data_IF_670123419614
#
_entry.id   IF_670123419614
#
_cell.length_a   1.000
_cell.length_b   1.000
_cell.length_c   1.000
_cell.angle_alpha   90.00
_cell.angle_beta   90.00
_cell.angle_gamma   90.00
#
_symmetry.space_group_name_H-M   'P 1'
#
loop_
_entity.id
_entity.type
_entity.pdbx_description
1 polymer ?
2 non-polymer ?
3 non-polymer ?
4 water ?
#
# COMPACT_ATOMS: atom_id res chain seq x y z
N UNK A 1 25.74 0.18 -22.35
CA UNK A 1 26.44 1.25 -23.09
C UNK A 1 25.42 2.19 -23.71
N UNK A 2 25.03 3.25 -23.01
CA UNK A 2 23.90 4.05 -23.49
C UNK A 2 24.32 5.28 -24.29
N UNK A 3 25.60 5.66 -24.27
CA UNK A 3 26.14 6.70 -25.14
C UNK A 3 25.31 7.97 -25.12
N UNK A 4 24.97 8.43 -23.92
CA UNK A 4 24.24 9.65 -23.72
C UNK A 4 22.72 9.50 -23.61
N UNK A 5 22.14 8.49 -24.25
CA UNK A 5 20.69 8.37 -24.31
C UNK A 5 20.11 7.97 -22.95
N UNK A 6 18.81 8.14 -22.81
CA UNK A 6 18.10 7.81 -21.60
C UNK A 6 17.42 6.47 -21.77
N UNK A 7 17.44 5.68 -20.72
CA UNK A 7 16.53 4.54 -20.63
C UNK A 7 16.22 4.43 -19.14
N UNK A 8 15.01 4.78 -18.76
CA UNK A 8 14.61 4.77 -17.36
C UNK A 8 13.87 3.48 -17.09
N UNK A 9 14.21 2.84 -15.98
CA UNK A 9 13.55 1.62 -15.54
C UNK A 9 12.84 1.94 -14.23
N UNK A 10 11.54 1.66 -14.18
CA UNK A 10 10.73 1.83 -13.00
C UNK A 10 10.52 0.46 -12.41
N UNK A 11 11.04 0.21 -11.23
CA UNK A 11 10.80 -1.06 -10.55
C UNK A 11 9.69 -0.84 -9.53
N UNK A 12 8.53 -1.45 -9.80
CA UNK A 12 7.34 -1.34 -8.97
C UNK A 12 6.26 -0.51 -9.64
N UNK A 13 5.07 -1.11 -9.82
CA UNK A 13 3.99 -0.41 -10.50
C UNK A 13 2.87 -0.02 -9.56
N UNK A 14 3.20 0.59 -8.44
CA UNK A 14 2.23 1.11 -7.51
C UNK A 14 1.85 2.55 -7.81
N UNK A 15 1.39 3.25 -6.78
CA UNK A 15 1.03 4.65 -6.93
C UNK A 15 2.18 5.49 -7.48
N UNK A 16 3.40 5.29 -6.97
CA UNK A 16 4.54 6.03 -7.50
C UNK A 16 4.92 5.59 -8.90
N UNK A 17 5.13 4.30 -9.10
CA UNK A 17 5.52 3.81 -10.40
C UNK A 17 4.60 4.23 -11.54
N UNK A 18 3.28 4.17 -11.33
CA UNK A 18 2.39 4.55 -12.44
C UNK A 18 2.41 6.05 -12.61
N UNK A 19 2.61 6.81 -11.52
CA UNK A 19 2.81 8.24 -11.67
C UNK A 19 4.07 8.53 -12.48
N UNK A 20 5.16 7.81 -12.22
CA UNK A 20 6.40 8.06 -12.96
C UNK A 20 6.31 7.56 -14.39
N UNK A 21 5.71 6.39 -14.60
CA UNK A 21 5.56 5.86 -15.95
C UNK A 21 4.72 6.82 -16.81
N UNK A 22 3.70 7.45 -16.22
CA UNK A 22 2.84 8.34 -16.99
C UNK A 22 3.55 9.62 -17.35
N UNK A 23 4.38 10.13 -16.44
CA UNK A 23 5.16 11.32 -16.74
C UNK A 23 6.14 11.06 -17.88
N UNK A 24 6.95 10.00 -17.74
CA UNK A 24 7.89 9.59 -18.79
C UNK A 24 7.18 9.32 -20.10
N UNK A 25 5.97 8.77 -20.03
CA UNK A 25 5.25 8.54 -21.27
C UNK A 25 4.82 9.85 -21.92
N UNK A 26 4.53 10.89 -21.13
CA UNK A 26 4.13 12.17 -21.68
C UNK A 26 5.31 12.91 -22.33
N UNK A 27 6.52 12.72 -21.82
CA UNK A 27 7.72 13.34 -22.38
C UNK A 27 8.36 12.52 -23.49
N UNK A 28 7.82 11.34 -23.78
CA UNK A 28 8.36 10.45 -24.82
C UNK A 28 9.78 9.99 -24.50
N UNK A 29 10.08 9.87 -23.21
CA UNK A 29 11.37 9.32 -22.76
C UNK A 29 11.29 7.79 -22.77
N UNK A 30 12.28 7.09 -23.32
CA UNK A 30 12.23 5.62 -23.28
C UNK A 30 12.23 5.11 -21.86
N UNK A 31 11.35 4.16 -21.58
CA UNK A 31 11.28 3.64 -20.24
C UNK A 31 10.64 2.28 -20.27
N UNK A 32 10.94 1.49 -19.25
CA UNK A 32 10.33 0.20 -19.02
C UNK A 32 9.85 0.16 -17.57
N UNK A 33 8.57 -0.16 -17.38
CA UNK A 33 7.99 -0.30 -16.04
C UNK A 33 7.86 -1.78 -15.73
N UNK A 34 8.33 -2.17 -14.55
CA UNK A 34 8.28 -3.58 -14.13
C UNK A 34 7.44 -3.71 -12.86
N UNK A 35 6.57 -4.71 -12.86
CA UNK A 35 5.77 -5.09 -11.71
C UNK A 35 5.58 -6.59 -11.77
N UNK A 36 5.44 -7.23 -10.60
CA UNK A 36 5.19 -8.66 -10.60
C UNK A 36 3.75 -9.00 -10.99
N UNK A 37 2.80 -8.10 -10.74
CA UNK A 37 1.43 -8.32 -11.18
C UNK A 37 1.24 -7.78 -12.60
N UNK A 38 0.13 -8.13 -13.21
CA UNK A 38 -0.20 -7.56 -14.51
C UNK A 38 -1.14 -6.37 -14.39
N UNK A 39 -1.51 -5.96 -13.18
CA UNK A 39 -2.39 -4.81 -13.08
C UNK A 39 -2.07 -4.03 -11.81
N UNK A 40 -2.33 -2.74 -11.86
CA UNK A 40 -2.14 -1.88 -10.72
C UNK A 40 -3.23 -2.16 -9.69
N UNK A 41 -2.87 -2.05 -8.41
CA UNK A 41 -3.75 -2.41 -7.31
C UNK A 41 -3.98 -1.17 -6.48
N UNK A 42 -5.21 -0.66 -6.48
CA UNK A 42 -5.50 0.52 -5.69
C UNK A 42 -5.68 0.08 -4.24
N UNK A 43 -4.57 -0.22 -3.57
CA UNK A 43 -4.65 -0.93 -2.31
C UNK A 43 -5.35 -0.12 -1.22
N UNK A 44 -5.55 1.19 -1.43
CA UNK A 44 -6.28 1.96 -0.43
C UNK A 44 -7.75 1.51 -0.35
N UNK A 45 -8.28 0.90 -1.39
CA UNK A 45 -9.64 0.35 -1.32
C UNK A 45 -9.67 -1.14 -1.07
N UNK A 46 -8.54 -1.76 -0.69
CA UNK A 46 -8.51 -3.20 -0.52
C UNK A 46 -9.47 -3.68 0.56
N UNK A 47 -9.71 -2.89 1.61
CA UNK A 47 -10.57 -3.39 2.68
C UNK A 47 -12.03 -3.34 2.29
N UNK A 48 -12.47 -2.27 1.63
CA UNK A 48 -13.82 -2.26 1.09
C UNK A 48 -14.02 -3.39 0.09
N UNK A 49 -13.00 -3.68 -0.73
CA UNK A 49 -13.11 -4.79 -1.67
C UNK A 49 -13.16 -6.13 -0.94
N UNK A 50 -12.78 -6.16 0.33
CA UNK A 50 -12.90 -7.38 1.13
C UNK A 50 -14.29 -7.61 1.66
N UNK A 51 -15.22 -6.67 1.50
CA UNK A 51 -16.51 -6.77 2.17
C UNK A 51 -17.67 -6.42 1.24
N UNK A 52 -17.41 -5.74 0.12
CA UNK A 52 -18.48 -5.32 -0.77
C UNK A 52 -18.46 -6.14 -2.07
N UNK A 53 -19.56 -6.85 -2.35
CA UNK A 53 -19.67 -7.67 -3.56
C UNK A 53 -19.46 -6.82 -4.80
N UNK A 54 -18.65 -7.32 -5.73
CA UNK A 54 -18.44 -6.61 -6.98
C UNK A 54 -17.61 -5.34 -6.91
N UNK A 55 -17.06 -5.00 -5.74
CA UNK A 55 -16.23 -3.81 -5.68
C UNK A 55 -14.84 -4.08 -6.21
N UNK A 56 -14.32 -5.28 -6.03
CA UNK A 56 -12.90 -5.52 -6.29
C UNK A 56 -12.51 -5.22 -7.74
N UNK A 57 -13.45 -5.36 -8.68
CA UNK A 57 -13.09 -5.04 -10.06
C UNK A 57 -12.90 -3.54 -10.28
N UNK A 58 -13.25 -2.69 -9.31
CA UNK A 58 -12.91 -1.28 -9.33
C UNK A 58 -11.49 -1.00 -8.84
N UNK A 59 -10.77 -2.00 -8.37
CA UNK A 59 -9.50 -1.77 -7.69
C UNK A 59 -8.29 -2.36 -8.39
N UNK A 60 -8.44 -2.94 -9.59
CA UNK A 60 -7.31 -3.44 -10.37
C UNK A 60 -7.36 -2.85 -11.78
N UNK A 61 -6.24 -2.29 -12.25
CA UNK A 61 -6.20 -1.67 -13.57
C UNK A 61 -5.05 -2.24 -14.39
N UNK A 62 -5.40 -2.77 -15.56
CA UNK A 62 -4.43 -3.37 -16.48
C UNK A 62 -3.27 -2.41 -16.80
N UNK A 63 -2.04 -2.88 -16.61
CA UNK A 63 -0.90 -2.05 -17.01
C UNK A 63 -0.83 -1.93 -18.52
N UNK A 64 -0.97 -3.05 -19.22
CA UNK A 64 -0.68 -3.08 -20.65
C UNK A 64 -1.63 -2.20 -21.43
N UNK A 65 -2.85 -2.02 -20.95
CA UNK A 65 -3.79 -1.13 -21.64
C UNK A 65 -3.25 0.31 -21.61
N UNK A 66 -2.64 0.70 -20.51
CA UNK A 66 -2.16 2.06 -20.42
C UNK A 66 -0.77 2.22 -21.03
N UNK A 67 0.11 1.28 -20.75
CA UNK A 67 1.52 1.45 -21.05
C UNK A 67 2.00 0.62 -22.23
N UNK A 68 1.21 -0.33 -22.71
CA UNK A 68 1.51 -1.15 -23.89
C UNK A 68 2.93 -1.70 -23.71
N UNK A 69 3.79 -1.62 -24.71
CA UNK A 69 5.10 -2.26 -24.70
C UNK A 69 6.11 -1.60 -23.76
N UNK A 70 5.75 -0.50 -23.09
CA UNK A 70 6.57 0.08 -22.02
C UNK A 70 6.42 -0.61 -20.68
N UNK A 71 5.62 -1.65 -20.61
CA UNK A 71 5.43 -2.41 -19.38
C UNK A 71 5.95 -3.82 -19.57
N UNK A 72 6.41 -4.42 -18.49
CA UNK A 72 6.89 -5.79 -18.59
C UNK A 72 6.62 -6.43 -17.24
N UNK A 73 5.76 -7.45 -17.22
CA UNK A 73 5.53 -8.22 -16.01
C UNK A 73 6.76 -9.03 -15.68
N UNK A 74 7.16 -8.98 -14.43
CA UNK A 74 8.32 -9.75 -13.99
C UNK A 74 8.57 -9.44 -12.53
N UNK A 75 9.24 -10.39 -11.88
CA UNK A 75 9.67 -10.23 -10.49
C UNK A 75 11.13 -9.83 -10.50
N UNK A 76 11.46 -8.75 -9.83
CA UNK A 76 12.83 -8.27 -9.82
C UNK A 76 13.56 -8.95 -8.67
N UNK A 77 14.63 -9.68 -8.99
CA UNK A 77 15.39 -10.39 -7.96
C UNK A 77 16.61 -9.60 -7.51
N UNK A 78 17.29 -8.90 -8.38
CA UNK A 78 18.46 -8.14 -7.96
C UNK A 78 18.82 -7.03 -8.91
N UNK A 79 19.59 -6.08 -8.39
CA UNK A 79 20.15 -4.98 -9.18
C UNK A 79 21.63 -5.26 -9.35
N UNK A 80 22.12 -5.17 -10.58
CA UNK A 80 23.55 -5.23 -10.89
C UNK A 80 24.04 -3.79 -11.08
N UNK A 81 24.60 -3.23 -10.01
CA UNK A 81 24.99 -1.82 -10.04
C UNK A 81 26.15 -1.57 -11.00
N UNK A 82 27.13 -2.49 -11.05
CA UNK A 82 28.31 -2.24 -11.87
C UNK A 82 27.95 -2.15 -13.36
N UNK A 83 27.10 -3.06 -13.83
CA UNK A 83 26.74 -3.10 -15.25
C UNK A 83 25.40 -2.45 -15.52
N UNK A 84 24.86 -1.68 -14.56
CA UNK A 84 23.59 -0.97 -14.71
C UNK A 84 22.51 -1.84 -15.34
N UNK A 85 22.19 -2.92 -14.67
CA UNK A 85 21.19 -3.87 -15.15
C UNK A 85 20.13 -4.04 -14.07
N UNK A 86 19.04 -4.69 -14.43
CA UNK A 86 17.99 -5.05 -13.48
C UNK A 86 17.65 -6.51 -13.74
N UNK A 87 17.86 -7.35 -12.72
CA UNK A 87 17.83 -8.80 -12.89
C UNK A 87 16.42 -9.31 -12.62
N UNK A 88 15.84 -10.00 -13.59
CA UNK A 88 14.49 -10.51 -13.52
C UNK A 88 14.54 -12.01 -13.27
N UNK A 89 13.63 -12.49 -12.41
CA UNK A 89 13.52 -13.92 -12.17
C UNK A 89 13.27 -14.64 -13.50
N UNK A 90 14.15 -15.59 -13.81
CA UNK A 90 14.14 -16.25 -15.10
C UNK A 90 15.35 -15.90 -15.96
N UNK A 91 16.11 -14.87 -15.61
CA UNK A 91 17.32 -14.60 -16.35
C UNK A 91 17.41 -13.20 -16.94
N UNK A 92 16.29 -12.69 -17.45
CA UNK A 92 16.31 -11.44 -18.21
C UNK A 92 16.87 -10.30 -17.37
N UNK A 93 17.63 -9.43 -18.04
CA UNK A 93 18.14 -8.20 -17.45
C UNK A 93 17.69 -7.01 -18.27
N UNK A 94 17.36 -5.93 -17.59
CA UNK A 94 16.88 -4.72 -18.24
C UNK A 94 17.91 -3.62 -18.03
N UNK A 95 18.54 -3.12 -19.09
CA UNK A 95 19.55 -2.07 -18.91
C UNK A 95 18.91 -0.71 -18.69
N UNK A 96 19.50 0.06 -17.79
CA UNK A 96 18.98 1.39 -17.52
C UNK A 96 20.09 2.42 -17.53
N UNK A 97 19.74 3.63 -17.98
CA UNK A 97 20.57 4.79 -17.69
C UNK A 97 20.22 5.37 -16.34
N UNK A 98 18.93 5.36 -15.99
CA UNK A 98 18.42 5.81 -14.70
C UNK A 98 17.44 4.78 -14.12
N UNK A 99 17.41 4.71 -12.78
CA UNK A 99 16.63 3.70 -12.06
C UNK A 99 15.73 4.37 -11.03
N UNK A 100 14.44 4.07 -11.09
CA UNK A 100 13.46 4.54 -10.11
C UNK A 100 12.98 3.34 -9.31
N UNK A 101 13.20 3.37 -8.01
CA UNK A 101 12.81 2.28 -7.14
C UNK A 101 11.55 2.69 -6.40
N UNK A 102 10.49 1.89 -6.54
CA UNK A 102 9.16 2.27 -6.10
C UNK A 102 8.42 1.02 -5.65
N UNK A 103 9.02 0.29 -4.71
CA UNK A 103 8.67 -1.09 -4.47
C UNK A 103 7.65 -1.26 -3.35
N UNK A 104 7.19 -0.18 -2.75
CA UNK A 104 6.08 -0.18 -1.83
C UNK A 104 6.25 -1.06 -0.61
N UNK A 105 5.10 -1.40 -0.03
CA UNK A 105 5.09 -2.13 1.22
C UNK A 105 4.45 -3.50 1.04
N UNK A 106 4.84 -4.39 1.93
CA UNK A 106 4.40 -5.77 1.93
C UNK A 106 3.61 -6.02 3.21
N UNK A 107 2.59 -6.87 3.13
CA UNK A 107 1.73 -7.12 4.25
C UNK A 107 0.84 -8.32 4.03
N UNK A 108 0.02 -8.64 5.04
CA UNK A 108 -0.95 -9.73 4.89
C UNK A 108 -2.13 -9.36 4.02
N UNK A 109 -2.64 -10.35 3.28
CA UNK A 109 -3.94 -10.25 2.65
C UNK A 109 -5.03 -10.09 3.72
N UNK A 110 -6.06 -9.27 3.49
CA UNK A 110 -6.38 -8.45 2.31
C UNK A 110 -5.77 -7.06 2.24
N UNK A 111 -5.08 -6.57 3.27
CA UNK A 111 -4.56 -5.20 3.22
C UNK A 111 -3.61 -4.95 2.06
N UNK A 112 -2.73 -5.92 1.78
CA UNK A 112 -1.86 -5.87 0.60
C UNK A 112 -2.03 -7.16 -0.18
N UNK A 113 -1.61 -7.09 -1.45
CA UNK A 113 -1.69 -8.21 -2.37
C UNK A 113 -0.49 -8.11 -3.31
N UNK A 114 0.55 -8.90 -3.03
CA UNK A 114 1.75 -8.92 -3.86
C UNK A 114 1.96 -10.35 -4.35
N UNK A 115 1.10 -10.77 -5.26
CA UNK A 115 1.12 -12.11 -5.82
C UNK A 115 1.25 -11.98 -7.31
N UNK A 116 2.12 -12.78 -7.90
CA UNK A 116 2.06 -12.95 -9.34
C UNK A 116 0.76 -13.63 -9.69
N UNK A 117 0.02 -13.08 -10.65
CA UNK A 117 -1.36 -13.48 -10.90
C UNK A 117 -1.87 -12.74 -12.13
N UNK A 118 -2.99 -13.22 -12.66
CA UNK A 118 -3.75 -12.45 -13.64
C UNK A 118 -4.67 -11.44 -12.93
N UNK A 119 -5.17 -10.48 -13.70
CA UNK A 119 -6.18 -9.56 -13.20
C UNK A 119 -7.41 -10.30 -12.68
N UNK A 120 -7.91 -11.27 -13.45
CA UNK A 120 -9.12 -11.97 -13.02
C UNK A 120 -8.86 -12.84 -11.79
N UNK A 121 -7.66 -13.42 -11.68
CA UNK A 121 -7.35 -14.19 -10.46
C UNK A 121 -7.26 -13.27 -9.25
N UNK A 122 -6.66 -12.09 -9.43
CA UNK A 122 -6.53 -11.14 -8.32
C UNK A 122 -7.91 -10.69 -7.84
N UNK A 123 -8.76 -10.28 -8.78
CA UNK A 123 -10.13 -9.90 -8.46
C UNK A 123 -10.83 -11.01 -7.69
N UNK A 124 -10.70 -12.24 -8.20
CA UNK A 124 -11.36 -13.38 -7.57
C UNK A 124 -10.88 -13.58 -6.14
N UNK A 125 -9.61 -13.30 -5.87
CA UNK A 125 -9.11 -13.41 -4.50
C UNK A 125 -9.91 -12.54 -3.53
N UNK A 126 -10.30 -11.34 -3.96
CA UNK A 126 -11.05 -10.48 -3.05
C UNK A 126 -12.52 -10.86 -2.99
N UNK A 127 -13.10 -11.27 -4.12
CA UNK A 127 -14.47 -11.76 -4.10
C UNK A 127 -14.59 -12.99 -3.20
N UNK A 128 -13.56 -13.85 -3.21
CA UNK A 128 -13.53 -14.99 -2.31
C UNK A 128 -13.58 -14.54 -0.86
N UNK A 129 -12.73 -13.56 -0.50
CA UNK A 129 -12.74 -12.99 0.83
C UNK A 129 -14.13 -12.52 1.23
N UNK A 130 -14.82 -11.81 0.34
CA UNK A 130 -16.17 -11.32 0.64
C UNK A 130 -17.10 -12.48 1.00
N UNK A 131 -16.96 -13.61 0.30
CA UNK A 131 -17.81 -14.74 0.63
C UNK A 131 -17.42 -15.32 1.98
N UNK A 132 -16.13 -15.30 2.33
CA UNK A 132 -15.73 -15.73 3.67
C UNK A 132 -16.41 -14.87 4.73
N UNK A 133 -16.53 -13.57 4.45
CA UNK A 133 -17.11 -12.67 5.42
C UNK A 133 -18.61 -12.82 5.46
N UNK A 134 -19.24 -12.94 4.29
CA UNK A 134 -20.67 -13.22 4.24
C UNK A 134 -21.02 -14.50 5.00
N UNK A 135 -20.23 -15.56 4.81
CA UNK A 135 -20.46 -16.82 5.50
C UNK A 135 -20.37 -16.69 7.02
N UNK A 136 -19.57 -15.77 7.51
CA UNK A 136 -19.17 -15.78 8.91
C UNK A 136 -20.11 -14.94 9.76
N UNK A 137 -20.44 -15.42 10.95
CA UNK A 137 -21.18 -14.61 11.90
C UNK A 137 -20.26 -13.92 12.90
N UNK A 138 -19.19 -14.60 13.31
CA UNK A 138 -18.20 -14.06 14.22
C UNK A 138 -16.89 -13.88 13.47
N UNK A 139 -16.32 -12.69 13.58
CA UNK A 139 -15.09 -12.32 12.90
C UNK A 139 -14.15 -11.66 13.91
N UNK A 140 -12.88 -12.04 13.87
CA UNK A 140 -11.85 -11.42 14.68
C UNK A 140 -10.89 -10.70 13.75
N UNK A 141 -10.69 -9.40 13.98
CA UNK A 141 -9.62 -8.64 13.33
C UNK A 141 -8.45 -8.56 14.31
N UNK A 142 -7.29 -9.02 13.87
CA UNK A 142 -6.10 -9.04 14.72
C UNK A 142 -5.24 -7.84 14.37
N UNK A 143 -5.17 -6.86 15.26
CA UNK A 143 -4.34 -5.70 15.03
C UNK A 143 -5.14 -4.43 14.93
N UNK A 144 -4.88 -3.51 15.86
CA UNK A 144 -5.50 -2.20 15.86
C UNK A 144 -4.61 -1.10 15.31
N UNK A 145 -3.83 -1.42 14.27
CA UNK A 145 -3.21 -0.39 13.47
C UNK A 145 -4.26 0.24 12.59
N UNK A 146 -3.84 1.23 11.79
CA UNK A 146 -4.79 1.90 10.92
C UNK A 146 -5.56 0.91 10.06
N UNK A 147 -4.92 -0.19 9.67
CA UNK A 147 -5.56 -1.15 8.79
C UNK A 147 -6.62 -1.98 9.51
N UNK A 148 -6.32 -2.49 10.70
CA UNK A 148 -7.30 -3.27 11.42
C UNK A 148 -8.51 -2.45 11.82
N UNK A 149 -8.26 -1.24 12.32
CA UNK A 149 -9.34 -0.34 12.71
C UNK A 149 -10.32 -0.11 11.56
N UNK A 150 -9.80 0.15 10.36
CA UNK A 150 -10.70 0.36 9.23
C UNK A 150 -11.36 -0.94 8.76
N UNK A 151 -10.65 -2.07 8.86
CA UNK A 151 -11.19 -3.35 8.47
C UNK A 151 -12.39 -3.72 9.34
N UNK A 152 -12.26 -3.53 10.65
CA UNK A 152 -13.35 -3.82 11.57
C UNK A 152 -14.53 -2.89 11.34
N UNK A 153 -14.25 -1.62 11.09
CA UNK A 153 -15.33 -0.67 10.83
C UNK A 153 -16.02 -0.95 9.49
N UNK A 154 -15.25 -1.43 8.52
CA UNK A 154 -15.78 -1.73 7.21
C UNK A 154 -16.75 -2.91 7.28
N UNK A 155 -16.37 -3.96 8.02
CA UNK A 155 -17.25 -5.10 8.18
C UNK A 155 -18.52 -4.72 8.93
N UNK A 156 -18.39 -3.97 10.03
CA UNK A 156 -19.58 -3.63 10.82
C UNK A 156 -20.50 -2.68 10.07
N UNK A 157 -19.97 -1.80 9.22
CA UNK A 157 -20.87 -0.89 8.53
C UNK A 157 -21.68 -1.62 7.50
N UNK A 158 -21.06 -2.57 6.77
CA UNK A 158 -21.74 -3.33 5.73
C UNK A 158 -22.60 -4.45 6.31
N UNK A 159 -22.24 -4.95 7.49
CA UNK A 159 -22.92 -6.10 8.10
C UNK A 159 -23.14 -5.82 9.57
N UNK A 160 -24.03 -4.89 9.91
CA UNK A 160 -24.33 -4.59 11.32
C UNK A 160 -24.60 -5.83 12.17
N UNK A 161 -25.15 -6.88 11.57
CA UNK A 161 -25.56 -8.08 12.30
C UNK A 161 -24.42 -9.06 12.56
N UNK A 162 -23.21 -8.76 12.10
CA UNK A 162 -22.11 -9.65 12.44
C UNK A 162 -21.56 -9.24 13.80
N UNK A 163 -20.77 -10.12 14.39
CA UNK A 163 -20.10 -9.88 15.65
C UNK A 163 -18.62 -9.73 15.32
N UNK A 164 -18.10 -8.52 15.48
CA UNK A 164 -16.71 -8.20 15.11
C UNK A 164 -15.93 -7.88 16.38
N UNK A 165 -14.86 -8.63 16.61
CA UNK A 165 -13.95 -8.36 17.71
C UNK A 165 -12.59 -7.94 17.15
N UNK A 166 -12.05 -6.84 17.66
CA UNK A 166 -10.74 -6.34 17.28
C UNK A 166 -9.78 -6.51 18.45
N UNK A 167 -8.63 -7.12 18.19
CA UNK A 167 -7.66 -7.44 19.23
C UNK A 167 -6.38 -6.71 18.91
N UNK A 168 -5.86 -5.97 19.88
CA UNK A 168 -4.77 -5.05 19.64
C UNK A 168 -3.83 -5.00 20.83
N UNK A 169 -2.52 -4.97 20.55
CA UNK A 169 -1.52 -5.13 21.61
C UNK A 169 -1.37 -3.89 22.48
N UNK A 170 -1.59 -2.68 21.95
CA UNK A 170 -1.49 -1.48 22.76
C UNK A 170 -2.85 -1.08 23.32
N UNK A 171 -2.91 0.08 23.95
CA UNK A 171 -4.13 0.59 24.57
C UNK A 171 -4.78 1.67 23.72
N UNK A 172 -4.02 2.37 22.87
CA UNK A 172 -4.56 3.30 21.88
C UNK A 172 -4.53 2.69 20.50
N UNK A 173 -5.48 3.09 19.65
CA UNK A 173 -5.61 2.50 18.33
C UNK A 173 -5.03 3.42 17.24
N UNK A 174 -4.74 2.81 16.08
CA UNK A 174 -4.17 3.48 14.91
C UNK A 174 -2.78 4.03 15.16
N UNK A 175 -2.24 4.76 14.19
CA UNK A 175 -0.82 5.12 14.19
C UNK A 175 -0.45 6.03 15.34
N UNK A 176 0.68 5.72 15.97
CA UNK A 176 1.12 6.48 17.14
C UNK A 176 1.37 7.94 16.82
N UNK A 177 1.77 8.27 15.59
CA UNK A 177 2.05 9.65 15.22
C UNK A 177 0.81 10.49 15.00
N UNK A 178 -0.38 9.94 15.19
CA UNK A 178 -1.57 10.74 15.00
C UNK A 178 -1.84 11.57 16.24
N UNK A 179 -2.59 12.65 16.04
CA UNK A 179 -3.12 13.42 17.15
C UNK A 179 -3.84 12.51 18.14
N UNK A 180 -3.53 12.59 19.44
CA UNK A 180 -4.34 11.86 20.44
C UNK A 180 -5.85 12.08 20.29
N UNK A 181 -6.26 13.26 19.83
CA UNK A 181 -7.68 13.49 19.58
C UNK A 181 -8.18 12.60 18.46
N UNK A 182 -7.34 12.37 17.46
CA UNK A 182 -7.71 11.46 16.38
C UNK A 182 -7.81 10.04 16.91
N UNK A 183 -6.80 9.60 17.68
CA UNK A 183 -6.81 8.22 18.14
C UNK A 183 -8.01 7.92 19.02
N UNK A 184 -8.40 8.88 19.87
CA UNK A 184 -9.54 8.67 20.75
C UNK A 184 -10.85 8.56 19.96
N UNK A 185 -11.08 9.42 18.98
CA UNK A 185 -12.34 9.39 18.27
C UNK A 185 -12.49 8.11 17.45
N UNK A 186 -11.37 7.53 17.01
CA UNK A 186 -11.41 6.22 16.38
C UNK A 186 -11.95 5.18 17.34
N UNK A 187 -11.60 5.28 18.63
CA UNK A 187 -12.14 4.32 19.59
C UNK A 187 -13.63 4.55 19.81
N UNK A 188 -14.03 5.80 20.03
CA UNK A 188 -15.46 6.15 20.17
C UNK A 188 -16.29 5.52 19.05
N UNK A 189 -15.86 5.73 17.81
CA UNK A 189 -16.62 5.30 16.65
C UNK A 189 -16.71 3.78 16.58
N UNK A 190 -15.58 3.09 16.79
CA UNK A 190 -15.61 1.64 16.77
C UNK A 190 -16.58 1.09 17.81
N UNK A 191 -16.64 1.71 18.98
CA UNK A 191 -17.52 1.22 20.03
C UNK A 191 -18.97 1.51 19.71
N UNK A 192 -19.26 2.69 19.19
CA UNK A 192 -20.63 2.98 18.78
C UNK A 192 -21.11 2.11 17.63
N UNK A 193 -20.21 1.58 16.81
CA UNK A 193 -20.62 0.63 15.77
C UNK A 193 -20.79 -0.80 16.30
N UNK A 194 -20.59 -1.03 17.60
CA UNK A 194 -20.77 -2.35 18.18
C UNK A 194 -19.58 -3.28 18.09
N UNK A 195 -18.42 -2.77 17.67
CA UNK A 195 -17.22 -3.59 17.65
C UNK A 195 -16.76 -3.83 19.08
N UNK A 196 -16.41 -5.06 19.38
CA UNK A 196 -15.90 -5.42 20.71
C UNK A 196 -14.39 -5.32 20.66
N UNK A 197 -13.81 -4.44 21.48
CA UNK A 197 -12.38 -4.20 21.50
C UNK A 197 -11.72 -4.98 22.64
N UNK A 198 -10.64 -5.66 22.31
CA UNK A 198 -9.79 -6.37 23.27
C UNK A 198 -8.44 -5.68 23.23
N UNK A 199 -8.31 -4.62 24.03
CA UNK A 199 -7.10 -3.82 24.03
C UNK A 199 -6.06 -4.40 24.98
N UNK A 200 -4.79 -4.14 24.67
CA UNK A 200 -3.65 -4.55 25.49
C UNK A 200 -3.53 -6.07 25.59
N UNK A 201 -3.83 -6.77 24.50
CA UNK A 201 -3.70 -8.21 24.43
C UNK A 201 -2.98 -8.60 23.15
N UNK A 202 -2.28 -9.72 23.19
CA UNK A 202 -1.51 -10.20 22.04
C UNK A 202 -1.96 -11.62 21.70
N UNK A 203 -2.24 -11.87 20.43
CA UNK A 203 -2.71 -13.20 20.05
C UNK A 203 -1.57 -14.19 20.16
N UNK A 204 -1.78 -15.26 20.93
CA UNK A 204 -0.73 -16.19 21.32
C UNK A 204 -0.68 -17.47 20.49
N UNK A 205 -1.78 -17.90 19.87
CA UNK A 205 -1.80 -19.14 19.10
C UNK A 205 -1.94 -18.87 17.60
N UNK A 206 -1.20 -17.86 17.11
CA UNK A 206 -1.45 -17.34 15.77
C UNK A 206 -0.99 -18.30 14.67
N UNK A 207 0.16 -18.94 14.85
CA UNK A 207 0.64 -19.88 13.84
C UNK A 207 -0.34 -21.01 13.59
N UNK A 208 -1.28 -21.25 14.51
CA UNK A 208 -2.23 -22.34 14.43
C UNK A 208 -3.60 -21.91 13.91
N UNK A 209 -3.80 -20.62 13.60
CA UNK A 209 -5.14 -20.22 13.18
C UNK A 209 -5.23 -20.21 11.65
N UNK A 210 -6.40 -20.57 11.14
CA UNK A 210 -6.68 -20.41 9.71
C UNK A 210 -7.00 -18.95 9.42
N UNK A 211 -6.30 -18.39 8.45
CA UNK A 211 -6.47 -16.99 8.10
C UNK A 211 -7.33 -16.86 6.85
N UNK A 212 -8.20 -15.86 6.86
CA UNK A 212 -9.00 -15.49 5.69
C UNK A 212 -9.88 -16.62 5.18
N UNK A 213 -10.39 -17.44 6.08
CA UNK A 213 -11.13 -18.62 5.65
C UNK A 213 -12.17 -18.97 6.70
N UNK A 214 -13.44 -19.02 6.30
CA UNK A 214 -14.51 -19.40 7.22
C UNK A 214 -14.31 -20.81 7.78
N UNK A 215 -14.52 -20.95 9.08
CA UNK A 215 -14.57 -22.23 9.75
C UNK A 215 -15.76 -22.21 10.68
N UNK A 216 -16.33 -23.40 10.92
CA UNK A 216 -17.45 -23.45 11.84
C UNK A 216 -17.02 -23.05 13.25
N UNK A 217 -15.78 -23.40 13.62
CA UNK A 217 -15.25 -23.10 14.95
C UNK A 217 -13.76 -22.79 14.89
N UNK A 218 -13.37 -21.63 15.38
CA UNK A 218 -11.97 -21.25 15.56
C UNK A 218 -11.84 -20.59 16.92
N UNK A 219 -10.82 -20.97 17.68
CA UNK A 219 -10.58 -20.36 18.98
C UNK A 219 -9.29 -19.55 18.94
N UNK A 220 -9.43 -18.25 19.11
CA UNK A 220 -8.30 -17.34 19.21
C UNK A 220 -7.93 -17.20 20.67
N UNK A 221 -6.63 -17.25 20.95
CA UNK A 221 -6.11 -17.17 22.32
C UNK A 221 -5.17 -15.99 22.46
N UNK A 222 -5.20 -15.37 23.64
CA UNK A 222 -4.32 -14.26 23.95
C UNK A 222 -3.40 -14.62 25.12
N UNK A 223 -2.28 -13.90 25.18
CA UNK A 223 -1.29 -14.08 26.24
C UNK A 223 -1.88 -13.81 27.63
N UNK A 224 -2.98 -13.07 27.71
CA UNK A 224 -3.67 -12.83 28.97
C UNK A 224 -4.71 -13.90 29.26
N UNK A 225 -4.80 -14.94 28.43
CA UNK A 225 -5.73 -16.03 28.66
C UNK A 225 -7.14 -15.81 28.16
N UNK A 226 -7.39 -14.74 27.42
CA UNK A 226 -8.70 -14.48 26.86
C UNK A 226 -8.90 -15.37 25.65
N UNK A 227 -10.00 -16.13 25.63
CA UNK A 227 -10.31 -17.01 24.53
C UNK A 227 -11.54 -16.47 23.80
N UNK A 228 -11.40 -16.30 22.50
CA UNK A 228 -12.42 -15.74 21.64
C UNK A 228 -12.72 -16.78 20.57
N UNK A 229 -13.91 -17.34 20.62
CA UNK A 229 -14.40 -18.22 19.58
C UNK A 229 -14.92 -17.40 18.40
N UNK A 230 -14.63 -17.86 17.18
CA UNK A 230 -14.90 -17.05 16.00
C UNK A 230 -15.12 -17.95 14.79
N UNK A 231 -15.66 -17.37 13.71
CA UNK A 231 -15.73 -18.06 12.42
C UNK A 231 -14.65 -17.64 11.45
N UNK A 232 -14.06 -16.46 11.61
CA UNK A 232 -13.12 -15.92 10.63
C UNK A 232 -12.07 -15.13 11.38
N UNK A 233 -10.81 -15.31 11.00
CA UNK A 233 -9.69 -14.54 11.54
C UNK A 233 -9.03 -13.76 10.41
N UNK A 234 -9.05 -12.43 10.52
CA UNK A 234 -8.40 -11.54 9.57
C UNK A 234 -7.19 -10.89 10.23
N UNK A 235 -6.06 -11.00 9.57
CA UNK A 235 -4.81 -10.50 10.11
C UNK A 235 -4.54 -9.12 9.52
N UNK A 236 -4.27 -8.15 10.39
CA UNK A 236 -4.04 -6.78 9.97
C UNK A 236 -2.84 -6.21 10.73
N UNK A 237 -1.71 -6.90 10.64
CA UNK A 237 -0.50 -6.34 11.21
C UNK A 237 0.69 -6.89 10.44
N UNK A 238 1.68 -6.03 10.21
CA UNK A 238 2.91 -6.50 9.60
C UNK A 238 3.26 -5.84 8.29
N UNK A 239 2.89 -4.57 8.11
CA UNK A 239 3.32 -3.85 6.92
C UNK A 239 4.81 -3.56 7.03
N UNK A 240 5.56 -3.86 5.97
CA UNK A 240 6.98 -3.58 5.94
C UNK A 240 7.43 -3.35 4.51
N UNK A 241 8.61 -2.73 4.37
CA UNK A 241 9.13 -2.34 3.07
C UNK A 241 9.44 -3.58 2.23
N UNK A 242 9.18 -3.50 0.93
CA UNK A 242 9.42 -4.62 0.02
C UNK A 242 10.76 -4.42 -0.68
N UNK A 243 11.82 -4.84 -0.01
CA UNK A 243 13.19 -4.73 -0.49
C UNK A 243 13.65 -5.94 -1.30
N UNK A 244 12.73 -6.83 -1.67
CA UNK A 244 13.12 -8.01 -2.43
C UNK A 244 14.06 -7.64 -3.57
N UNK A 245 13.66 -6.64 -4.37
CA UNK A 245 14.35 -6.34 -5.62
C UNK A 245 15.75 -5.77 -5.43
N UNK A 246 16.03 -5.07 -4.33
CA UNK A 246 17.22 -4.25 -4.29
C UNK A 246 18.12 -4.45 -3.08
N UNK A 247 17.77 -5.33 -2.14
CA UNK A 247 18.46 -5.35 -0.85
C UNK A 247 19.90 -5.84 -0.99
N UNK A 248 20.10 -6.96 -1.68
CA UNK A 248 21.44 -7.52 -1.85
C UNK A 248 22.42 -6.49 -2.42
N UNK A 249 21.96 -5.61 -3.30
CA UNK A 249 22.84 -4.70 -4.00
C UNK A 249 23.05 -3.37 -3.27
N UNK A 250 22.08 -2.95 -2.45
CA UNK A 250 22.18 -1.68 -1.74
C UNK A 250 22.27 -1.87 -0.24
N UNK A 251 22.71 -3.06 0.22
CA UNK A 251 22.81 -3.29 1.67
C UNK A 251 23.52 -2.12 2.36
N UNK A 252 24.61 -1.63 1.76
CA UNK A 252 25.32 -0.49 2.28
C UNK A 252 24.41 0.73 2.43
N UNK A 253 23.39 0.83 1.58
CA UNK A 253 22.57 2.02 1.50
C UNK A 253 21.24 1.91 2.22
N UNK A 254 20.71 0.69 2.38
CA UNK A 254 19.41 0.53 3.03
C UNK A 254 19.49 1.01 4.46
N UNK A 255 18.60 1.93 4.83
CA UNK A 255 18.41 2.26 6.24
C UNK A 255 17.90 1.02 6.96
N UNK A 256 17.83 1.09 8.29
CA UNK A 256 17.53 -0.10 9.04
C UNK A 256 16.13 -0.62 8.70
N UNK A 257 15.17 0.29 8.51
CA UNK A 257 13.78 -0.05 8.23
C UNK A 257 13.55 -0.67 6.85
N UNK A 258 14.57 -0.91 6.04
CA UNK A 258 14.40 -1.40 4.69
C UNK A 258 14.39 -0.33 3.60
N UNK A 259 14.11 0.92 3.95
CA UNK A 259 14.06 1.98 2.96
C UNK A 259 15.47 2.39 2.53
N UNK A 260 15.55 2.95 1.33
CA UNK A 260 16.78 3.53 0.83
C UNK A 260 16.90 4.95 1.36
N UNK A 261 18.04 5.28 1.96
CA UNK A 261 18.32 6.67 2.29
C UNK A 261 18.47 7.50 1.02
N UNK A 262 17.97 8.74 1.06
CA UNK A 262 17.97 9.62 -0.10
C UNK A 262 18.16 11.06 0.34
N UNK A 263 18.64 11.90 -0.58
CA UNK A 263 18.75 13.33 -0.31
C UNK A 263 17.39 14.00 -0.49
N UNK A 264 17.37 15.33 -0.58
CA UNK A 264 16.10 16.02 -0.79
C UNK A 264 15.64 15.99 -2.24
N UNK A 265 16.45 15.40 -3.13
CA UNK A 265 16.07 15.19 -4.52
C UNK A 265 15.69 13.73 -4.78
N UNK A 266 15.52 12.95 -3.72
CA UNK A 266 15.13 11.54 -3.77
C UNK A 266 16.17 10.69 -4.49
N UNK A 267 17.43 11.11 -4.44
CA UNK A 267 18.50 10.31 -5.03
C UNK A 267 19.04 9.35 -3.98
N UNK A 268 19.29 8.12 -4.41
CA UNK A 268 19.79 7.12 -3.48
C UNK A 268 21.26 7.41 -3.20
N UNK A 269 21.57 7.65 -1.93
CA UNK A 269 22.94 7.89 -1.47
C UNK A 269 23.93 6.99 -2.18
N UNK A 270 25.02 7.60 -2.67
CA UNK A 270 26.01 6.89 -3.42
C UNK A 270 25.74 6.78 -4.90
N UNK A 271 24.61 7.29 -5.36
CA UNK A 271 24.25 7.28 -6.77
C UNK A 271 23.64 8.61 -7.15
N UNK A 272 23.88 9.02 -8.39
CA UNK A 272 23.24 10.19 -8.95
C UNK A 272 22.09 9.86 -9.89
N UNK A 273 22.05 8.65 -10.43
CA UNK A 273 21.06 8.23 -11.42
C UNK A 273 20.04 7.22 -10.87
N UNK A 274 19.99 7.02 -9.56
CA UNK A 274 19.11 6.04 -8.94
C UNK A 274 18.23 6.78 -7.94
N UNK A 275 16.91 6.67 -8.14
CA UNK A 275 15.93 7.33 -7.31
C UNK A 275 15.10 6.32 -6.54
N UNK A 276 14.54 6.77 -5.42
CA UNK A 276 13.61 5.98 -4.64
C UNK A 276 12.44 6.86 -4.27
N UNK A 277 11.23 6.30 -4.34
CA UNK A 277 10.00 7.07 -4.19
C UNK A 277 8.97 6.28 -3.40
N UNK A 278 8.02 7.01 -2.84
CA UNK A 278 6.95 6.39 -2.10
C UNK A 278 7.47 5.67 -0.87
N UNK A 279 7.01 4.42 -0.69
CA UNK A 279 7.22 3.74 0.59
C UNK A 279 8.65 3.29 0.79
N UNK A 280 9.38 3.01 -0.27
CA UNK A 280 10.73 2.47 -0.10
C UNK A 280 11.78 3.56 0.12
N UNK A 281 11.39 4.82 0.20
CA UNK A 281 12.31 5.94 0.41
C UNK A 281 12.35 6.28 1.89
N UNK A 282 13.57 6.45 2.44
CA UNK A 282 13.76 6.77 3.86
C UNK A 282 13.49 8.25 4.05
N UNK A 283 12.22 8.57 4.34
CA UNK A 283 11.77 9.95 4.37
C UNK A 283 11.22 10.37 5.72
N UNK A 284 11.12 9.47 6.69
CA UNK A 284 10.56 9.79 8.01
C UNK A 284 9.14 10.35 7.91
N UNK A 285 8.44 9.99 6.83
CA UNK A 285 7.04 10.31 6.61
C UNK A 285 6.19 9.15 7.09
N UNK A 286 4.86 9.28 7.07
CA UNK A 286 4.00 8.14 7.43
C UNK A 286 3.71 7.18 6.27
N UNK A 287 4.25 7.43 5.08
CA UNK A 287 4.11 6.55 3.92
C UNK A 287 2.68 6.59 3.37
N UNK A 288 2.43 7.48 2.41
CA UNK A 288 1.11 7.68 1.84
C UNK A 288 1.19 7.51 0.33
N UNK A 289 0.07 7.07 -0.25
CA UNK A 289 -0.03 6.96 -1.70
C UNK A 289 0.12 8.29 -2.37
N UNK A 290 -0.50 9.34 -1.83
CA UNK A 290 -0.40 10.63 -2.51
C UNK A 290 1.03 11.13 -2.52
N UNK A 291 1.75 10.89 -1.43
CA UNK A 291 3.17 11.22 -1.38
C UNK A 291 3.95 10.45 -2.43
N UNK A 292 3.60 9.18 -2.64
CA UNK A 292 4.31 8.38 -3.63
C UNK A 292 4.22 9.04 -5.01
N UNK A 293 3.07 9.65 -5.33
CA UNK A 293 2.94 10.36 -6.59
C UNK A 293 3.79 11.62 -6.64
N UNK A 294 3.73 12.45 -5.59
CA UNK A 294 4.55 13.65 -5.54
C UNK A 294 6.02 13.32 -5.71
N UNK A 295 6.51 12.33 -4.96
CA UNK A 295 7.86 11.82 -5.15
C UNK A 295 8.13 11.47 -6.60
N UNK A 296 7.13 11.01 -7.32
CA UNK A 296 7.36 10.53 -8.67
C UNK A 296 7.58 11.69 -9.62
N UNK A 297 6.79 12.75 -9.49
CA UNK A 297 7.04 13.95 -10.29
C UNK A 297 8.40 14.54 -9.97
N UNK A 298 8.77 14.53 -8.70
CA UNK A 298 10.09 14.98 -8.28
C UNK A 298 11.18 14.17 -8.98
N UNK A 299 11.05 12.85 -8.98
CA UNK A 299 12.12 12.01 -9.50
C UNK A 299 12.25 12.14 -11.01
N UNK A 300 11.13 12.17 -11.73
CA UNK A 300 11.19 12.30 -13.18
C UNK A 300 11.74 13.66 -13.56
N UNK A 301 11.28 14.72 -12.90
CA UNK A 301 11.79 16.05 -13.16
C UNK A 301 13.32 16.10 -12.98
N UNK A 302 13.81 15.49 -11.90
CA UNK A 302 15.24 15.52 -11.60
C UNK A 302 16.04 14.63 -12.53
N UNK A 303 15.40 13.67 -13.20
CA UNK A 303 16.10 12.96 -14.26
C UNK A 303 16.23 13.84 -15.49
N UNK A 304 15.15 14.53 -15.86
CA UNK A 304 15.22 15.44 -17.00
C UNK A 304 16.11 16.63 -16.68
N UNK A 305 15.96 17.20 -15.48
CA UNK A 305 16.80 18.32 -15.10
C UNK A 305 18.27 17.93 -15.06
N UNK A 306 18.58 16.71 -14.65
CA UNK A 306 19.97 16.28 -14.63
C UNK A 306 20.55 16.17 -16.05
N UNK A 307 19.71 15.92 -17.06
CA UNK A 307 20.22 15.91 -18.42
C UNK A 307 20.31 17.33 -18.98
N UNK A 308 19.27 18.15 -18.79
CA UNK A 308 19.19 19.55 -19.21
C UNK A 308 20.01 20.49 -18.34
N UNK A 309 20.90 19.96 -17.49
CA UNK A 309 21.70 20.73 -16.54
C UNK A 309 20.91 21.89 -15.93
N UNK A 310 20.12 21.59 -14.92
CA UNK A 310 19.24 22.53 -14.25
C UNK A 310 19.25 22.18 -12.77
N UNK A 311 18.89 23.14 -11.90
CA UNK A 311 18.83 22.82 -10.47
C UNK A 311 17.73 21.81 -10.20
N UNK A 312 18.09 20.71 -9.55
CA UNK A 312 17.08 19.75 -9.12
C UNK A 312 16.13 20.41 -8.13
N UNK A 313 14.91 19.88 -8.06
CA UNK A 313 13.95 20.36 -7.08
C UNK A 313 13.87 19.38 -5.91
N UNK A 314 13.44 19.91 -4.78
CA UNK A 314 13.51 19.19 -3.52
C UNK A 314 12.11 18.84 -3.03
N UNK A 315 12.07 17.94 -2.05
CA UNK A 315 10.84 17.49 -1.41
C UNK A 315 10.79 18.07 0.00
N UNK A 316 9.76 18.90 0.26
CA UNK A 316 9.63 19.63 1.53
C UNK A 316 8.49 19.06 2.37
N UNK A 317 8.75 18.11 3.27
CA UNK A 317 7.66 17.52 4.06
C UNK A 317 6.93 18.58 4.89
N UNK A 318 5.62 18.40 5.03
CA UNK A 318 4.79 19.22 5.88
C UNK A 318 4.19 18.43 7.03
N UNK A 319 3.16 19.02 7.64
CA UNK A 319 2.51 18.37 8.76
C UNK A 319 1.73 17.14 8.31
N UNK A 320 1.32 16.33 9.29
CA UNK A 320 0.81 14.99 9.02
C UNK A 320 -0.60 15.03 8.44
N UNK A 321 -0.78 14.40 7.27
CA UNK A 321 -2.10 14.16 6.72
C UNK A 321 -2.36 12.65 6.67
N UNK A 322 -3.41 12.21 7.34
CA UNK A 322 -3.88 10.84 7.23
C UNK A 322 -5.32 10.80 7.70
N UNK A 323 -6.19 10.26 6.86
CA UNK A 323 -7.61 10.14 7.13
C UNK A 323 -7.96 8.67 7.31
N UNK A 324 -8.66 8.35 8.39
CA UNK A 324 -9.13 7.00 8.63
C UNK A 324 -10.58 6.88 8.19
N UNK A 325 -10.83 5.90 7.32
CA UNK A 325 -12.18 5.52 6.89
C UNK A 325 -12.82 4.63 7.95
N UNK A 326 -13.96 5.04 8.50
CA UNK A 326 -14.70 4.20 9.45
C UNK A 326 -15.94 3.62 8.76
N UNK A 327 -15.72 2.72 7.82
CA UNK A 327 -16.82 2.32 6.97
C UNK A 327 -17.07 3.38 5.91
N UNK A 328 -18.19 3.26 5.22
CA UNK A 328 -18.49 4.23 4.16
C UNK A 328 -19.19 5.48 4.68
N UNK A 329 -19.77 5.45 5.87
CA UNK A 329 -20.54 6.58 6.36
C UNK A 329 -19.83 7.37 7.47
N UNK A 330 -18.56 7.10 7.74
CA UNK A 330 -17.92 7.72 8.89
C UNK A 330 -16.40 7.77 8.69
N UNK A 331 -15.76 8.57 9.53
CA UNK A 331 -14.31 8.60 9.53
C UNK A 331 -13.83 9.71 10.43
N UNK A 332 -12.51 9.87 10.46
CA UNK A 332 -11.87 10.96 11.18
C UNK A 332 -10.40 10.96 10.78
N UNK A 333 -9.70 12.05 11.06
CA UNK A 333 -8.29 12.12 10.74
C UNK A 333 -7.79 13.54 10.84
N UNK A 334 -6.62 13.74 10.27
CA UNK A 334 -5.98 15.05 10.33
C UNK A 334 -5.43 15.40 8.95
N UNK A 335 -5.62 16.66 8.57
CA UNK A 335 -5.08 17.21 7.33
C UNK A 335 -4.09 18.28 7.72
N UNK A 336 -2.82 18.07 7.39
CA UNK A 336 -1.75 18.99 7.78
C UNK A 336 -1.83 19.30 9.28
N UNK A 337 -1.77 18.25 10.09
CA UNK A 337 -1.51 18.37 11.50
C UNK A 337 -2.62 18.93 12.35
N UNK A 338 -3.79 19.20 11.78
CA UNK A 338 -4.95 19.53 12.59
C UNK A 338 -6.11 18.58 12.31
N UNK A 339 -7.02 18.53 13.28
CA UNK A 339 -8.10 17.57 13.28
C UNK A 339 -9.15 17.93 12.23
N UNK A 340 -9.57 16.93 11.47
CA UNK A 340 -10.71 17.05 10.58
C UNK A 340 -11.74 15.99 10.99
N UNK A 341 -13.01 16.33 10.89
CA UNK A 341 -14.07 15.55 11.50
C UNK A 341 -14.71 14.54 10.58
N UNK A 342 -15.83 14.01 11.05
CA UNK A 342 -16.45 12.85 10.40
C UNK A 342 -17.04 13.22 9.04
N UNK A 343 -17.77 14.36 8.96
CA UNK A 343 -18.32 14.78 7.68
C UNK A 343 -17.22 14.93 6.64
N UNK A 344 -16.13 15.61 7.02
CA UNK A 344 -15.02 15.85 6.11
C UNK A 344 -14.41 14.55 5.61
N UNK A 345 -14.13 13.62 6.52
CA UNK A 345 -13.45 12.40 6.09
C UNK A 345 -14.38 11.55 5.23
N UNK A 346 -15.68 11.57 5.52
CA UNK A 346 -16.63 10.80 4.74
C UNK A 346 -16.65 11.27 3.30
N UNK A 347 -16.63 12.61 3.08
CA UNK A 347 -16.64 13.14 1.72
C UNK A 347 -15.29 12.98 1.04
N UNK A 348 -14.19 13.05 1.79
CA UNK A 348 -12.89 12.99 1.15
C UNK A 348 -12.46 11.55 0.87
N UNK A 349 -12.46 10.69 1.88
CA UNK A 349 -11.98 9.33 1.72
C UNK A 349 -13.07 8.26 1.71
N UNK A 350 -14.06 8.31 2.62
CA UNK A 350 -14.85 7.14 2.95
C UNK A 350 -15.87 6.75 1.88
N UNK A 351 -16.38 7.70 1.11
CA UNK A 351 -17.32 7.34 0.06
C UNK A 351 -16.64 6.57 -1.06
N UNK A 352 -15.57 7.14 -1.65
CA UNK A 352 -14.98 6.57 -2.86
C UNK A 352 -13.57 6.03 -2.67
N UNK A 353 -12.98 6.18 -1.48
CA UNK A 353 -11.61 5.70 -1.18
C UNK A 353 -10.61 6.06 -2.29
N UNK A 354 -10.79 7.23 -2.90
CA UNK A 354 -9.90 7.78 -3.93
C UNK A 354 -9.79 6.90 -5.17
N UNK A 355 -10.76 6.00 -5.39
CA UNK A 355 -10.63 5.02 -6.46
C UNK A 355 -10.56 5.70 -7.83
N UNK A 356 -11.42 6.70 -8.07
CA UNK A 356 -11.46 7.34 -9.39
C UNK A 356 -10.12 7.97 -9.79
N UNK A 357 -9.31 8.34 -8.80
CA UNK A 357 -8.01 8.97 -9.04
C UNK A 357 -7.08 8.07 -9.84
N UNK A 358 -7.02 6.78 -9.48
CA UNK A 358 -6.12 5.87 -10.18
C UNK A 358 -6.59 5.58 -11.59
N UNK A 359 -7.90 5.46 -11.78
CA UNK A 359 -8.44 5.28 -13.12
C UNK A 359 -8.15 6.49 -14.00
N UNK A 360 -8.24 7.69 -13.44
CA UNK A 360 -7.85 8.88 -14.20
C UNK A 360 -6.36 8.81 -14.58
N UNK A 361 -5.49 8.51 -13.61
CA UNK A 361 -4.07 8.43 -13.93
C UNK A 361 -3.82 7.42 -15.04
N UNK A 362 -4.45 6.26 -14.96
CA UNK A 362 -4.27 5.19 -15.93
C UNK A 362 -5.05 5.43 -17.23
N UNK A 363 -5.86 6.48 -17.28
CA UNK A 363 -6.59 6.85 -18.50
C UNK A 363 -7.50 5.70 -18.94
N UNK A 364 -8.17 5.09 -17.98
CA UNK A 364 -9.05 3.97 -18.26
C UNK A 364 -10.38 4.20 -17.54
N UNK A 365 -11.38 3.49 -17.97
CA UNK A 365 -12.61 3.64 -17.24
C UNK A 365 -12.90 2.36 -16.48
N UNK A 366 -13.38 2.47 -15.23
CA UNK A 366 -13.65 1.27 -14.45
C UNK A 366 -14.74 0.44 -15.09
N UNK A 367 -14.75 -0.88 -14.84
CA UNK A 367 -15.74 -1.82 -15.35
C UNK A 367 -16.99 -1.81 -14.49
#
# INVERSE_FOLDING_TARGET
PHMGALHVVIVGGGFGGIAAASQLQALNVPFMLVDMKDSFHHNVAALRASVETGFAKKTFISYSVTFKDNFRQGLVVGIDLKNQMVLLQGGEALPFSHLILATGSTGPFPGKFNEVSSQQAAIQAYEDMVRQVQRSRFIVVVGGGSAGVEMAAEIKTEYPEKEVTLIHSQVALADKELLPSVRQEVKEILLRKGVQLLLSERVSNLEELPLNEYREYIKVQTDKGTEVATNLVILCTGIKINSSAYRKAFESRLASSGALRVNEHLQVEGHSNVYAIGDCADVRTPKMAYLAGLHANIAVANIVNSVKQRPLQAYKPGALTFLLSMGRNDGVGQISGFYVGRLMVRLTKSRDLFVSTSWKTMRQSPP
#
